data_IF_215128175704
#
_entry.id   IF_215128175704
#
_cell.length_a   1.000
_cell.length_b   1.000
_cell.length_c   1.000
_cell.angle_alpha   90.00
_cell.angle_beta   90.00
_cell.angle_gamma   90.00
#
_symmetry.space_group_name_H-M   'P 1'
#
loop_
_entity.id
_entity.type
_entity.pdbx_description
1 polymer ?
#
# COMPACT_ATOMS: atom_id res chain seq x y z
N UNK A 1 -3.25 -15.28 1.13
CA UNK A 1 -1.66 -14.62 1.64
C UNK A 1 -0.73 -16.14 0.94
N UNK A 2 -0.84 -17.38 0.65
CA UNK A 2 0.17 -18.05 0.33
C UNK A 2 0.39 -17.56 -1.18
N UNK A 3 -0.46 -17.17 -2.17
CA UNK A 3 -0.46 -17.00 -3.80
C UNK A 3 0.30 -15.90 -3.58
N UNK A 4 0.52 -15.18 -2.91
CA UNK A 4 0.88 -13.60 -2.99
C UNK A 4 2.33 -14.04 -2.80
N UNK A 5 2.65 -14.58 -1.70
CA UNK A 5 3.82 -14.74 -1.17
C UNK A 5 4.80 -16.25 -2.21
N UNK A 6 4.05 -16.86 -2.68
CA UNK A 6 4.71 -17.36 -3.68
C UNK A 6 5.12 -17.19 -4.64
N UNK A 7 4.58 -16.20 -5.83
CA UNK A 7 4.32 -15.27 -6.32
C UNK A 7 5.50 -14.45 -6.52
N UNK A 8 5.79 -13.61 -5.21
CA UNK A 8 6.71 -12.75 -4.87
C UNK A 8 8.22 -13.73 -4.93
N UNK A 9 8.20 -14.82 -4.22
CA UNK A 9 9.30 -15.39 -4.55
C UNK A 9 9.64 -16.04 -5.70
N UNK A 10 8.82 -16.43 -6.54
CA UNK A 10 8.84 -16.37 -8.04
C UNK A 10 9.63 -15.71 -9.16
N UNK A 11 9.02 -14.55 -8.01
CA UNK A 11 9.99 -13.10 -8.70
C UNK A 11 11.24 -12.70 -8.21
N UNK A 12 11.91 -13.58 -6.64
CA UNK A 12 13.06 -13.16 -5.85
C UNK A 12 12.96 -12.07 -4.92
N UNK A 13 11.79 -12.09 -4.85
CA UNK A 13 11.27 -11.47 -3.53
C UNK A 13 10.67 -11.44 -2.63
N UNK A 14 11.40 -11.75 -1.26
CA UNK A 14 10.77 -12.43 0.38
C UNK A 14 10.42 -11.09 0.90
N UNK A 15 8.92 -11.11 1.07
CA UNK A 15 8.22 -10.59 1.31
C UNK A 15 7.68 -10.62 2.89
N UNK A 16 7.83 -9.78 4.34
CA UNK A 16 7.45 -10.07 5.38
C UNK A 16 6.50 -9.18 5.82
N UNK A 17 5.80 -9.63 6.40
CA UNK A 17 4.50 -8.95 7.28
C UNK A 17 5.04 -8.62 9.21
N UNK A 18 5.10 -7.89 9.72
CA UNK A 18 5.37 -7.92 10.89
C UNK A 18 4.16 -7.07 11.68
N UNK A 19 3.60 -7.41 12.82
CA UNK A 19 2.87 -6.69 13.41
C UNK A 19 2.97 -6.17 14.50
N UNK A 20 2.46 -5.05 15.35
CA UNK A 20 2.72 -4.57 16.47
C UNK A 20 1.34 -4.62 17.19
N UNK A 21 0.36 -5.01 17.80
CA UNK A 21 -1.08 -4.75 17.76
C UNK A 21 -1.96 -4.02 16.70
N UNK A 22 -2.38 -2.56 16.59
CA UNK A 22 -2.74 -2.63 15.21
C UNK A 22 -1.94 -2.15 14.17
N UNK A 23 -0.43 -1.58 14.71
CA UNK A 23 0.36 -1.30 13.44
C UNK A 23 0.90 -2.73 12.71
N UNK A 24 0.84 -2.25 11.56
CA UNK A 24 1.62 -2.97 10.89
C UNK A 24 2.67 -2.24 9.61
N UNK A 25 3.87 -3.75 9.49
CA UNK A 25 4.85 -3.32 8.38
C UNK A 25 5.13 -4.36 7.46
N UNK A 26 4.83 -3.82 6.03
CA UNK A 26 4.91 -4.77 5.10
C UNK A 26 6.49 -4.72 4.34
N UNK A 27 7.70 -5.77 4.25
CA UNK A 27 8.55 -5.43 3.62
C UNK A 27 9.20 -5.99 2.47
N UNK A 28 9.41 -5.54 1.35
CA UNK A 28 9.85 -6.33 0.28
C UNK A 28 11.20 -6.70 -0.03
N UNK A 29 12.31 -7.38 0.19
CA UNK A 29 13.50 -7.66 0.68
C UNK A 29 13.70 -8.57 -1.28
N UNK A 30 15.22 -7.94 -1.85
CA UNK A 30 15.60 -8.92 -2.78
C UNK A 30 16.37 -9.80 -1.91
N UNK A 31 16.53 -11.18 -2.55
CA UNK A 31 17.23 -12.37 -1.75
C UNK A 31 18.46 -12.47 -3.19
N UNK A 32 19.72 -12.59 -2.46
CA UNK A 32 21.03 -12.73 -3.45
C UNK A 32 21.89 -13.08 -2.74
N UNK A 33 22.98 -13.27 -4.13
CA UNK A 33 24.23 -14.06 -3.07
C UNK A 33 25.21 -13.13 -2.58
N UNK A 34 24.98 -11.55 -2.25
CA UNK A 34 25.49 -10.21 -2.07
C UNK A 34 24.88 -9.99 -0.28
N UNK A 35 24.11 -10.76 0.09
CA UNK A 35 23.07 -10.52 1.03
C UNK A 35 21.49 -9.80 0.46
N UNK A 36 20.38 -9.96 1.57
CA UNK A 36 19.55 -9.40 1.72
C UNK A 36 18.93 -8.00 1.76
N UNK A 37 18.70 -7.69 0.14
CA UNK A 37 18.75 -5.79 0.40
C UNK A 37 16.82 -5.27 0.35
N UNK A 38 17.01 -4.70 1.47
CA UNK A 38 15.36 -4.15 0.94
C UNK A 38 15.01 -3.05 -0.15
N UNK A 39 14.00 -3.29 -0.61
CA UNK A 39 13.55 -2.39 -1.67
C UNK A 39 12.66 -1.84 -1.71
N UNK A 40 11.90 -2.13 -0.61
CA UNK A 40 10.63 -1.73 -0.58
C UNK A 40 9.98 -1.64 1.09
N UNK A 41 8.79 -0.81 1.37
CA UNK A 41 7.88 -1.18 2.82
C UNK A 41 6.60 -0.70 2.30
N UNK A 42 5.68 -0.99 3.23
CA UNK A 42 4.68 -0.43 3.42
C UNK A 42 3.93 -0.37 4.87
N UNK A 43 3.75 0.74 5.18
CA UNK A 43 3.01 0.81 6.96
C UNK A 43 2.11 0.96 6.88
N UNK A 44 1.37 1.00 8.01
CA UNK A 44 -0.51 1.29 8.59
C UNK A 44 -0.68 0.57 9.38
N UNK A 45 -1.82 1.04 9.87
CA UNK A 45 -2.62 0.30 11.39
C UNK A 45 -4.37 -0.25 10.74
N UNK A 46 -4.59 -0.87 11.80
CA UNK A 46 -5.90 -1.87 11.34
C UNK A 46 -6.52 -0.99 12.56
N UNK A 47 -7.85 -0.24 11.78
CA UNK A 47 -8.15 1.12 13.04
C UNK A 47 -9.61 0.41 13.13
N UNK A 48 -10.09 0.59 14.28
CA UNK A 48 -11.71 0.05 14.69
C UNK A 48 -12.50 1.34 14.31
N UNK A 49 -13.65 1.22 13.78
CA UNK A 49 -14.68 2.57 13.14
C UNK A 49 -15.99 1.39 13.10
N UNK A 50 -16.81 2.98 14.10
CA UNK A 50 -18.31 2.45 13.68
C UNK A 50 -18.32 1.48 12.19
N UNK A 51 -18.93 0.53 12.08
CA UNK A 51 -19.43 0.16 11.06
C UNK A 51 -18.51 -0.81 10.55
N UNK A 52 -17.31 -1.36 10.98
CA UNK A 52 -16.04 -2.00 10.45
C UNK A 52 -15.23 -1.66 10.40
N UNK A 53 -13.59 -2.51 10.68
CA UNK A 53 -12.35 -2.37 10.85
C UNK A 53 -12.36 -1.43 9.74
N UNK A 54 -11.35 -0.27 9.37
CA UNK A 54 -10.74 0.26 8.44
C UNK A 54 -8.74 0.13 8.48
N UNK A 55 -8.31 -0.61 7.19
CA UNK A 55 -6.98 -0.42 6.72
C UNK A 55 -6.28 0.79 6.71
N UNK A 56 -6.09 1.50 7.61
CA UNK A 56 -5.36 3.12 6.67
C UNK A 56 -3.71 3.03 6.81
N UNK A 57 -3.61 3.58 5.41
CA UNK A 57 -2.31 3.04 4.66
C UNK A 57 -1.22 4.10 5.07
N UNK A 58 -0.11 4.10 6.08
CA UNK A 58 0.56 5.65 6.53
C UNK A 58 0.86 5.88 5.56
N UNK A 59 2.15 4.67 5.21
CA UNK A 59 3.21 5.31 3.75
C UNK A 59 3.30 4.02 3.15
N UNK A 60 4.31 4.14 1.89
CA UNK A 60 4.63 3.34 0.61
C UNK A 60 5.95 3.67 0.40
N UNK A 61 7.52 3.86 0.75
CA UNK A 61 8.28 3.63 0.34
C UNK A 61 9.20 2.78 -0.23
N UNK A 62 9.80 3.17 -1.57
CA UNK A 62 10.56 2.45 -2.47
C UNK A 62 12.36 2.64 -1.95
N UNK A 63 13.57 1.91 -1.93
CA UNK A 63 14.74 1.91 -1.42
C UNK A 63 15.70 2.68 -3.17
N UNK A 64 16.61 3.47 -3.42
CA UNK A 64 17.36 3.82 -4.16
C UNK A 64 17.33 2.47 -5.35
N UNK A 65 17.85 1.04 -4.55
CA UNK A 65 17.98 0.11 -4.90
C UNK A 65 16.98 -0.54 -5.72
N UNK A 66 15.93 -0.24 -5.53
CA UNK A 66 14.57 -0.89 -6.48
C UNK A 66 14.69 -0.36 -8.33
N UNK A 67 15.51 0.71 -8.06
CA UNK A 67 15.94 0.81 -9.53
C UNK A 67 17.18 0.06 -10.05
N UNK A 68 18.00 -0.77 -9.38
CA UNK A 68 18.87 -1.14 -9.50
C UNK A 68 18.58 -2.77 -10.20
N UNK A 69 17.01 -3.12 -9.65
CA UNK A 69 16.28 -4.15 -10.23
C UNK A 69 16.53 -4.27 -11.95
N UNK A 70 16.86 -4.78 -12.52
CA UNK A 70 16.50 -5.08 -14.17
C UNK A 70 15.09 -5.86 -14.48
N UNK A 71 14.55 -5.17 -14.72
CA UNK A 71 12.86 -5.76 -15.57
C UNK A 71 12.07 -5.30 -14.37
N UNK A 72 12.36 -4.43 -13.32
CA UNK A 72 11.08 -4.53 -12.52
C UNK A 72 10.55 -3.23 -12.13
N UNK A 73 9.28 -3.01 -12.80
CA UNK A 73 8.65 -1.70 -12.41
C UNK A 73 8.69 -1.21 -11.16
N UNK A 74 8.96 0.10 -10.73
CA UNK A 74 8.20 0.31 -9.27
C UNK A 74 6.78 0.21 -8.72
N UNK A 75 6.00 -0.10 -9.91
CA UNK A 75 4.31 -0.36 -9.78
C UNK A 75 4.21 -2.03 -9.97
N UNK A 76 5.15 -2.61 -10.37
CA UNK A 76 4.99 -4.00 -9.47
C UNK A 76 5.61 -4.59 -8.58
N UNK A 77 6.67 -4.11 -7.37
CA UNK A 77 6.88 -4.12 -6.31
C UNK A 77 5.88 -3.40 -5.66
N UNK A 78 5.21 -2.41 -5.85
CA UNK A 78 4.47 -1.57 -5.12
C UNK A 78 2.75 -2.51 -5.08
N UNK A 79 2.48 -3.58 -6.49
CA UNK A 79 1.57 -4.10 -6.35
C UNK A 79 1.94 -5.55 -5.00
N UNK A 80 3.22 -5.82 -5.39
CA UNK A 80 3.54 -6.67 -4.13
C UNK A 80 3.43 -6.20 -2.94
N UNK A 81 3.56 -4.91 -2.52
CA UNK A 81 3.19 -4.09 -1.01
C UNK A 81 1.82 -4.46 -0.90
N UNK A 82 1.37 -3.87 -1.48
CA UNK A 82 0.00 -3.22 -1.90
C UNK A 82 -1.13 -4.45 -1.73
N UNK A 83 -0.52 -5.55 -2.14
CA UNK A 83 -1.32 -7.29 -2.11
C UNK A 83 -1.04 -7.47 -0.46
N UNK A 84 0.01 -7.44 -0.19
CA UNK A 84 0.38 -8.36 1.22
C UNK A 84 -0.30 -6.91 2.65
N UNK A 85 -0.13 -6.31 2.42
CA UNK A 85 -0.95 -4.95 3.27
C UNK A 85 -2.53 -5.17 3.22
N UNK A 86 -3.35 -5.22 1.83
CA UNK A 86 -4.92 -5.09 1.81
C UNK A 86 -5.14 -6.47 2.36
N UNK A 87 -4.44 -8.01 1.87
CA UNK A 87 -4.68 -9.07 2.35
C UNK A 87 -4.54 -9.40 4.13
N UNK A 88 -3.72 -8.49 4.43
CA UNK A 88 -3.65 -8.51 5.89
C UNK A 88 -4.66 -7.58 6.45
N UNK A 89 -5.50 -6.62 6.08
CA UNK A 89 -6.77 -5.72 6.22
C UNK A 89 -7.88 -6.70 6.27
N UNK A 90 -7.66 -7.33 4.94
CA UNK A 90 -9.07 -8.38 4.39
C UNK A 90 -8.76 -9.21 6.10
N UNK A 91 -7.91 -9.79 6.22
CA UNK A 91 -7.85 -10.88 7.28
C UNK A 91 -8.69 -10.40 8.84
N UNK A 92 -7.58 -9.12 8.85
CA UNK A 92 -8.18 -8.46 10.20
C UNK A 92 -9.86 -8.38 10.13
N UNK A 93 -10.77 -8.46 8.96
CA UNK A 93 -12.09 -7.75 8.70
C UNK A 93 -12.37 -6.55 8.16
N UNK A 94 -11.46 -5.63 7.94
CA UNK A 94 -11.38 -4.40 6.78
C UNK A 94 -12.04 -4.05 5.90
N UNK A 95 -13.24 -3.93 5.73
CA UNK A 95 -14.16 -3.44 4.59
C UNK A 95 -13.27 -2.48 3.53
N UNK A 96 -13.08 -1.29 3.75
CA UNK A 96 -12.03 -0.70 3.41
C UNK A 96 -10.77 -0.22 3.59
N UNK A 97 -10.04 0.26 3.11
CA UNK A 97 -8.40 0.37 2.88
C UNK A 97 -8.66 2.20 2.98
N UNK A 98 -7.77 3.08 2.98
CA UNK A 98 -7.92 4.58 2.91
C UNK A 98 -6.22 4.85 2.78
N UNK A 99 -5.89 6.15 2.16
CA UNK A 99 -4.64 6.35 1.92
C UNK A 99 -4.72 7.61 2.02
N UNK A 100 -3.92 8.87 2.48
CA UNK A 100 -3.52 10.28 2.01
C UNK A 100 -2.49 10.37 0.76
N UNK A 101 -3.08 10.49 -0.60
CA UNK A 101 -1.79 11.22 -1.53
C UNK A 101 -1.15 12.60 -1.37
N UNK A 102 -0.47 12.79 -0.26
CA UNK A 102 -0.02 13.82 0.43
C UNK A 102 0.23 14.86 -0.81
N UNK A 103 0.33 15.73 -0.60
CA UNK A 103 0.80 17.09 -1.59
C UNK A 103 1.63 17.91 -1.26
N UNK A 104 3.06 17.35 -1.33
CA UNK A 104 4.44 18.20 -1.29
C UNK A 104 4.57 18.73 -2.44
N UNK A 105 4.66 18.68 -3.68
CA UNK A 105 4.52 19.30 -4.63
C UNK A 105 3.86 19.13 -5.95
N UNK A 106 3.48 19.97 -7.51
CA UNK A 106 1.94 19.17 -7.61
C UNK A 106 2.36 18.14 -8.47
N UNK A 107 3.62 17.88 -8.85
CA UNK A 107 4.12 17.13 -10.04
C UNK A 107 4.56 15.69 -9.03
N UNK A 108 4.72 15.63 -7.75
CA UNK A 108 4.90 14.47 -7.08
C UNK A 108 2.97 14.13 -7.01
N UNK A 109 2.29 14.79 -6.26
CA UNK A 109 1.32 14.90 -6.36
C UNK A 109 0.55 13.94 -7.36
N UNK A 110 0.62 14.36 -8.36
CA UNK A 110 -0.24 13.52 -9.26
C UNK A 110 0.00 12.39 -9.82
N UNK A 111 1.72 12.29 -9.84
CA UNK A 111 2.13 10.79 -9.74
C UNK A 111 1.18 9.72 -8.71
N UNK A 112 1.59 10.45 -7.70
CA UNK A 112 1.16 9.53 -6.68
C UNK A 112 -0.76 9.56 -6.95
N UNK A 113 -1.50 10.18 -6.98
CA UNK A 113 -2.58 10.26 -7.42
C UNK A 113 -3.15 9.35 -8.73
N UNK A 114 -2.62 9.05 -9.38
CA UNK A 114 -2.11 8.50 -10.88
C UNK A 114 -1.72 6.86 -10.22
N UNK A 115 -0.57 6.71 -9.55
CA UNK A 115 -0.31 5.53 -8.79
C UNK A 115 -1.21 5.21 -8.17
N UNK A 116 -1.88 5.36 -7.42
CA UNK A 116 -2.76 4.57 -6.39
C UNK A 116 -4.30 4.23 -7.28
N UNK A 117 -4.64 5.23 -8.13
CA UNK A 117 -5.60 5.34 -8.77
C UNK A 117 -5.38 4.16 -9.81
N UNK A 118 -4.23 3.67 -10.28
CA UNK A 118 -3.98 2.56 -11.20
C UNK A 118 -3.91 1.34 -10.35
N UNK A 119 -3.54 1.10 -8.80
CA UNK A 119 -4.13 0.22 -8.17
C UNK A 119 -5.40 -0.13 -7.96
N UNK A 120 -6.04 1.07 -8.18
CA UNK A 120 -7.47 0.90 -7.71
C UNK A 120 -8.33 1.38 -6.67
N UNK A 121 -7.58 2.72 -5.73
CA UNK A 121 -8.17 3.43 -5.61
C UNK A 121 -8.59 4.23 -5.99
N UNK A 122 -9.75 5.00 -5.31
CA UNK A 122 -10.73 6.47 -6.18
C UNK A 122 -10.44 7.47 -5.05
N UNK A 123 -10.15 9.02 -5.26
CA UNK A 123 -10.11 10.22 -5.08
C UNK A 123 -11.38 10.30 -3.90
N UNK A 124 -11.85 10.89 -2.97
CA UNK A 124 -12.53 10.42 -1.93
C UNK A 124 -12.84 12.39 -1.90
N UNK A 125 -11.69 13.07 -1.02
CA UNK A 125 -11.56 13.99 -0.93
C UNK A 125 -10.52 15.04 -1.04
N UNK A 126 -10.62 16.27 -1.14
CA UNK A 126 -9.08 16.93 -1.29
C UNK A 126 -8.83 17.51 0.17
N UNK A 127 -7.82 17.25 1.15
CA UNK A 127 -7.59 17.80 2.08
C UNK A 127 -6.39 19.01 1.88
N UNK A 128 -7.22 20.33 2.07
CA UNK A 128 -6.70 21.39 1.85
C UNK A 128 -6.61 22.36 2.67
N UNK A 129 -7.28 22.23 4.07
CA UNK A 129 -7.44 22.50 5.64
C UNK A 129 -8.24 24.06 5.50
N UNK A 130 -9.55 24.09 4.53
CA UNK A 130 -10.00 24.88 4.90
C UNK A 130 -11.38 24.44 5.24
N UNK A 131 -11.90 23.44 6.11
CA UNK A 131 -13.02 22.97 6.86
C UNK A 131 -12.67 22.49 8.37
N UNK A 132 -12.59 22.30 9.14
CA UNK A 132 -12.34 21.22 10.82
C UNK A 132 -12.06 20.23 10.46
N UNK A 133 -13.30 19.49 9.60
CA UNK A 133 -12.67 18.46 8.92
C UNK A 133 -11.42 17.75 8.36
N UNK A 134 -11.20 19.17 7.18
CA UNK A 134 -9.50 19.04 7.07
C UNK A 134 -8.55 19.53 7.81
N UNK A 135 -8.46 19.99 9.48
CA UNK A 135 -7.95 19.73 9.92
C UNK A 135 -7.81 19.13 10.91
N UNK A 136 -8.89 18.24 10.90
CA UNK A 136 -8.72 16.88 11.49
C UNK A 136 -7.91 16.20 11.02
N UNK A 137 -8.02 16.03 9.60
CA UNK A 137 -7.32 15.06 8.31
C UNK A 137 -5.90 15.47 8.45
N UNK A 138 -5.32 16.61 8.19
CA UNK A 138 -4.12 16.95 8.47
C UNK A 138 -3.20 16.51 9.71
N UNK A 139 -3.98 16.61 11.04
CA UNK A 139 -3.25 15.81 11.96
C UNK A 139 -3.69 14.39 11.78
N UNK A 140 -4.29 13.88 11.44
CA UNK A 140 -4.24 12.41 11.21
C UNK A 140 -3.41 12.19 10.47
N UNK A 141 -2.78 12.59 9.25
CA UNK A 141 -1.68 12.40 8.43
C UNK A 141 -0.69 13.27 8.14
N UNK A 142 -0.90 13.76 8.68
CA UNK A 142 0.54 14.85 8.77
C UNK A 142 0.59 15.86 7.64
N UNK A 143 -0.33 16.41 6.96
CA UNK A 143 -0.44 17.03 5.60
C UNK A 143 -1.51 17.26 4.48
N UNK A 144 -1.67 17.90 3.34
CA UNK A 144 -2.55 18.18 2.78
C UNK A 144 -2.23 17.09 1.60
N UNK A 145 -3.64 17.11 1.24
CA UNK A 145 -3.39 16.19 -0.17
C UNK A 145 -4.36 15.48 -0.56
N UNK A 146 -4.97 14.34 -1.27
CA UNK A 146 -6.18 13.68 -1.66
C UNK A 146 -6.39 12.31 -0.89
N UNK A 147 -7.16 12.34 -0.31
CA UNK A 147 -8.02 11.31 0.63
C UNK A 147 -8.60 10.49 -0.69
N UNK A 148 -7.88 9.16 -0.30
CA UNK A 148 -8.32 8.12 -1.41
C UNK A 148 -8.58 6.79 -0.43
N UNK A 149 -9.72 5.71 -0.71
CA UNK A 149 -10.55 5.17 -0.65
C UNK A 149 -10.64 3.98 -1.33
N UNK A 150 -10.33 2.28 -0.98
CA UNK A 150 -11.03 1.44 -1.74
C UNK A 150 -11.35 0.22 -1.11
N UNK A 151 -12.17 -0.19 -1.55
CA UNK A 151 -13.07 -2.07 -1.12
C UNK A 151 -11.78 -2.41 -1.42
N UNK A 152 -12.01 -3.19 -0.30
CA UNK A 152 -10.45 -4.39 -0.04
C UNK A 152 -11.03 -5.71 -0.70
N UNK A 153 -12.36 -5.61 -0.88
CA UNK A 153 -12.45 -6.93 -1.37
C UNK A 153 -12.38 -7.09 -3.55
N UNK A 154 -12.60 -5.56 -3.92
CA UNK A 154 -12.20 -5.13 -5.22
C UNK A 154 -11.18 -5.15 -5.88
N UNK A 155 -9.87 -4.57 -4.60
CA UNK A 155 -8.66 -4.39 -4.82
C UNK A 155 -7.98 -6.00 -4.97
N UNK A 156 -8.46 -6.78 -4.00
CA UNK A 156 -7.72 -8.43 -3.74
C UNK A 156 -8.24 -9.06 -5.20
N UNK A 157 -9.98 -8.87 -5.39
CA UNK A 157 -10.45 -9.44 -7.17
C UNK A 157 -9.69 -8.85 -7.77
N UNK A 158 -9.45 -7.64 -8.45
CA UNK A 158 -8.49 -7.16 -9.46
C UNK A 158 -7.11 -7.04 -9.34
N UNK A 159 -6.75 -7.92 -8.20
CA UNK A 159 -4.62 -7.98 -8.06
C UNK A 159 -4.44 -9.40 -8.03
N UNK A 160 -5.78 -10.77 -7.83
CA UNK A 160 -5.75 -11.95 -7.84
C UNK A 160 -5.23 -12.31 -9.19
N UNK A 161 -5.64 -11.65 -10.46
CA UNK A 161 -5.48 -11.86 -11.65
C UNK A 161 -4.19 -12.17 -11.92
N UNK A 162 -3.23 -11.12 -11.25
CA UNK A 162 -1.55 -11.29 -10.86
C UNK A 162 -0.58 -12.07 -10.10
N UNK A 163 -1.89 -12.85 -9.21
CA UNK A 163 -0.96 -13.91 -8.46
C UNK A 163 -1.43 -15.44 -8.94
N UNK A 164 -2.88 -15.11 -9.51
CA UNK A 164 -3.10 -16.34 -9.66
C UNK A 164 -1.80 -17.18 -10.31
N UNK A 165 -2.03 -18.78 -9.99
CA UNK A 165 -1.20 -19.33 -10.81
C UNK A 165 -1.59 -19.94 -11.85
N UNK A 166 -1.12 -19.77 -12.83
CA UNK A 166 -1.55 -20.31 -14.26
C UNK A 166 -1.18 -21.27 -14.10
N UNK A 167 -2.29 -22.40 -13.83
CA UNK A 167 -2.35 -23.72 -14.35
C UNK A 167 -3.34 -23.81 -14.97
#
# INVERSE_FOLDING_TARGET
MADIMAASRAQGLRMRLSTLGPLFRVTATRVGGDGDVELGRAEGAVRPWPGGSVLHLDSMRMSRATLEVPDRPLFGLGIFLGAVTVRHGFDAGCVRAELLAINDTPLYHNKLVKFYTRMGFKAVHEVDGSSMMDLAHMLVWGGKGTRMDADIEQLLMKWSRRFGSQD
#
